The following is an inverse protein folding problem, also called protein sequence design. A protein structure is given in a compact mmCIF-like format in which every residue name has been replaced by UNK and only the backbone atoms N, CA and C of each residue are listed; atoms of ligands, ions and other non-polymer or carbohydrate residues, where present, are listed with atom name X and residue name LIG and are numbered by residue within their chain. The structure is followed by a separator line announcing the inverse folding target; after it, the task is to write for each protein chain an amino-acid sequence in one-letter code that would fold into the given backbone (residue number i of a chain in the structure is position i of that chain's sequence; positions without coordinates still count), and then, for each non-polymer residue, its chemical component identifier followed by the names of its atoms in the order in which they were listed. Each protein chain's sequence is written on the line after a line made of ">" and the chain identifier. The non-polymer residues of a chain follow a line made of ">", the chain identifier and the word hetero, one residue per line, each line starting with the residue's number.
data_IF_961991318272
#
_entry.id   IF_961991318272
#
_cell.length_a   1.000
_cell.length_b   1.000
_cell.length_c   1.000
_cell.angle_alpha   90.00
_cell.angle_beta   90.00
_cell.angle_gamma   90.00
#
_symmetry.space_group_name_H-M   'P 1'
#
loop_
_entity.id
_entity.type
_entity.pdbx_description
1 polymer ?
#
# COMPACT_ATOMS: atom_id res chain seq x y z
N UNK A 1 11.13 -14.89 -1.48
CA UNK A 1 10.89 -14.95 -3.00
C UNK A 1 12.08 -13.81 -4.08
N UNK A 2 12.14 -13.59 -4.90
CA UNK A 2 12.72 -12.76 -6.05
C UNK A 2 11.64 -13.00 -7.39
N UNK A 3 11.11 -11.45 -7.69
CA UNK A 3 10.10 -11.66 -8.64
C UNK A 3 11.21 -9.80 -8.89
N UNK A 4 11.85 -10.21 -10.44
CA UNK A 4 12.64 -8.86 -10.76
C UNK A 4 12.48 -9.22 -12.08
N UNK A 5 13.00 -8.13 -13.24
CA UNK A 5 12.80 -7.84 -14.81
C UNK A 5 11.57 -8.04 -15.51
N UNK A 6 10.46 -8.36 -14.71
CA UNK A 6 9.58 -8.62 -15.35
C UNK A 6 8.85 -7.41 -15.92
N UNK A 7 7.66 -7.91 -16.76
CA UNK A 7 6.94 -6.65 -17.59
C UNK A 7 5.52 -7.17 -17.26
N UNK A 8 4.61 -6.58 -16.74
CA UNK A 8 2.90 -7.32 -16.11
C UNK A 8 2.51 -5.72 -17.18
N UNK A 9 1.48 -5.97 -18.15
CA UNK A 9 0.18 -4.57 -18.06
C UNK A 9 -1.05 -5.55 -18.98
N UNK A 10 -2.07 -4.65 -18.51
CA UNK A 10 -3.55 -4.64 -18.61
C UNK A 10 -4.11 -5.99 -17.61
N UNK A 11 -3.78 -6.36 -16.69
CA UNK A 11 -3.93 -7.09 -15.96
C UNK A 11 -4.75 -6.22 -14.32
N UNK A 12 -5.55 -7.02 -13.94
CA UNK A 12 -6.46 -6.41 -11.95
C UNK A 12 -5.05 -5.95 -11.47
N UNK A 13 -4.33 -6.60 -11.16
CA UNK A 13 -3.05 -7.07 -10.51
C UNK A 13 -1.94 -7.15 -11.41
N UNK A 14 -0.97 -5.99 -11.42
CA UNK A 14 0.37 -6.62 -12.38
C UNK A 14 1.04 -7.56 -11.74
N UNK A 15 1.42 -7.49 -10.33
CA UNK A 15 2.17 -8.08 -9.57
C UNK A 15 1.81 -8.03 -8.76
N UNK A 16 1.34 -9.65 -7.73
CA UNK A 16 0.94 -9.79 -6.59
C UNK A 16 2.05 -10.23 -5.65
N UNK A 17 2.19 -9.88 -4.63
CA UNK A 17 2.60 -10.49 -3.24
C UNK A 17 1.79 -11.32 -2.42
N UNK A 18 0.98 -12.30 -2.58
CA UNK A 18 0.02 -12.57 -1.75
C UNK A 18 0.70 -13.47 -0.51
N UNK A 19 0.77 -12.87 1.06
CA UNK A 19 0.79 -14.05 2.36
C UNK A 19 2.21 -14.50 1.96
N UNK A 20 3.03 -13.44 1.69
CA UNK A 20 4.96 -13.88 1.56
C UNK A 20 5.68 -13.47 3.17
N UNK A 21 6.26 -14.29 3.31
CA UNK A 21 7.45 -13.62 4.26
C UNK A 21 9.15 -13.79 3.26
N UNK A 22 9.40 -12.44 3.57
CA UNK A 22 10.89 -12.40 2.49
C UNK A 22 10.28 -12.57 1.27
N UNK A 23 10.42 -11.66 0.28
CA UNK A 23 9.92 -10.98 -1.01
C UNK A 23 10.72 -9.83 -1.46
N UNK A 24 11.76 -10.06 -2.71
CA UNK A 24 12.59 -8.87 -3.05
C UNK A 24 11.75 -8.35 -4.84
N UNK A 25 11.15 -7.37 -4.77
CA UNK A 25 10.14 -7.37 -5.85
C UNK A 25 10.97 -6.03 -6.71
N UNK A 26 11.61 -6.00 -7.82
CA UNK A 26 12.86 -5.14 -8.00
C UNK A 26 12.85 -5.14 -9.61
N UNK A 27 13.23 -3.65 -10.42
CA UNK A 27 13.66 -3.78 -11.39
C UNK A 27 12.62 -4.44 -12.63
N UNK A 28 11.15 -3.97 -11.86
CA UNK A 28 10.21 -4.86 -12.85
C UNK A 28 9.45 -2.95 -13.49
N UNK A 29 8.53 -3.52 -14.64
CA UNK A 29 7.53 -2.73 -14.88
C UNK A 29 6.11 -3.28 -14.66
N UNK A 30 5.31 -2.62 -14.09
CA UNK A 30 3.84 -2.53 -14.32
C UNK A 30 3.55 -1.39 -14.39
N UNK A 31 2.81 -1.51 -15.70
CA UNK A 31 2.15 -0.16 -16.70
C UNK A 31 0.56 -0.53 -17.40
N UNK A 32 -0.54 0.26 -17.17
CA UNK A 32 -1.32 -0.12 -17.37
C UNK A 32 -2.26 -1.20 -17.05
N UNK A 33 -2.03 -1.78 -15.76
CA UNK A 33 -2.50 -2.19 -15.19
C UNK A 33 -3.79 -1.78 -14.11
N UNK A 34 -5.06 -2.59 -13.54
CA UNK A 34 -5.60 -1.69 -12.52
C UNK A 34 -5.19 -1.31 -11.16
N UNK A 35 -3.94 -2.28 -10.43
CA UNK A 35 -3.37 -1.96 -9.67
C UNK A 35 -1.69 -2.23 -10.09
N UNK A 36 -0.71 -1.76 -10.10
CA UNK A 36 0.60 -1.92 -10.52
C UNK A 36 1.48 -3.22 -9.27
N UNK A 37 1.45 -2.94 -8.40
CA UNK A 37 2.31 -3.74 -7.63
C UNK A 37 1.36 -4.26 -6.77
N UNK A 38 0.63 -5.44 -5.68
CA UNK A 38 0.13 -5.54 -4.94
C UNK A 38 0.46 -6.20 -3.71
N UNK A 39 1.16 -5.59 -2.58
CA UNK A 39 1.64 -6.86 -1.28
C UNK A 39 0.45 -6.68 -0.31
N UNK A 40 -0.20 -8.07 0.02
CA UNK A 40 -0.86 -8.22 0.91
C UNK A 40 -1.00 -9.62 1.93
N UNK A 41 -1.62 -9.33 2.66
CA UNK A 41 -2.22 -10.62 3.75
C UNK A 41 -3.74 -10.93 3.23
N UNK A 42 -4.43 -11.89 2.96
CA UNK A 42 -5.57 -11.98 3.19
C UNK A 42 -5.61 -13.19 4.51
N UNK A 43 -7.03 -13.34 4.53
CA UNK A 43 -7.29 -14.45 6.21
C UNK A 43 -7.77 -15.23 5.23
N UNK A 44 -8.00 -16.80 5.85
CA UNK A 44 -8.06 -18.00 5.07
C UNK A 44 -7.40 -18.99 4.39
N UNK A 45 -6.17 -17.93 4.35
CA UNK A 45 -4.86 -18.88 3.82
C UNK A 45 -3.71 -19.87 4.73
N UNK A 46 -3.09 -20.84 4.28
CA UNK A 46 -2.26 -21.36 5.64
C UNK A 46 -1.00 -20.34 6.21
N UNK A 47 -0.29 -19.66 5.15
CA UNK A 47 0.37 -18.75 5.50
C UNK A 47 -0.36 -17.47 5.88
N UNK A 48 -0.95 -17.25 7.30
CA UNK A 48 -1.20 -16.23 7.97
C UNK A 48 -1.39 -14.65 7.52
N UNK A 49 -0.11 -14.35 7.39
CA UNK A 49 0.20 -12.79 7.70
C UNK A 49 1.79 -13.09 7.00
N UNK A 50 1.98 -12.49 5.66
CA UNK A 50 2.96 -12.09 5.10
C UNK A 50 3.86 -10.77 5.59
N UNK A 51 5.24 -10.98 5.73
CA UNK A 51 6.48 -9.86 6.13
C UNK A 51 7.39 -9.69 5.78
N UNK A 52 8.28 -8.71 5.70
CA UNK A 52 9.45 -8.70 4.47
C UNK A 52 9.67 -8.31 3.39
N UNK A 53 8.86 -7.90 2.66
CA UNK A 53 8.49 -7.72 1.07
C UNK A 53 9.30 -6.10 1.10
N UNK A 54 10.53 -6.52 0.25
CA UNK A 54 11.43 -5.17 -0.52
C UNK A 54 10.76 -4.79 -1.52
N UNK A 55 10.43 -3.54 -1.97
CA UNK A 55 9.57 -3.36 -3.54
C UNK A 55 10.67 -1.78 -4.07
N UNK A 56 11.53 -2.90 -4.69
CA UNK A 56 12.52 -1.30 -5.02
C UNK A 56 12.62 -0.74 -6.67
N UNK A 57 13.22 0.09 -6.89
CA UNK A 57 13.78 0.18 -8.38
C UNK A 57 12.78 -0.20 -9.46
N UNK A 58 11.31 -0.26 -9.25
CA UNK A 58 10.43 -0.71 -10.12
C UNK A 58 9.85 0.68 -11.00
N UNK A 59 8.91 0.45 -12.33
CA UNK A 59 8.49 1.55 -12.73
C UNK A 59 7.06 1.27 -12.71
N UNK A 60 6.06 1.89 -12.11
CA UNK A 60 5.08 1.86 -12.10
C UNK A 60 4.08 2.95 -12.50
N UNK A 61 3.79 2.82 -13.89
CA UNK A 61 2.90 4.11 -14.60
C UNK A 61 1.85 3.32 -14.83
N UNK A 62 0.52 5.13 -15.05
CA UNK A 62 -0.49 4.59 -15.74
C UNK A 62 -1.46 3.41 -16.03
N UNK A 63 -0.95 2.98 -14.36
CA UNK A 63 -2.21 2.05 -13.54
C UNK A 63 -3.57 1.97 -14.00
N UNK A 64 -4.04 2.78 -14.93
CA UNK A 64 -5.58 2.95 -14.82
C UNK A 64 -6.61 2.41 -15.63
N UNK A 65 -6.11 0.75 -15.78
CA UNK A 65 -6.98 -0.27 -16.43
C UNK A 65 -8.63 -0.29 -15.66
N UNK A 66 -9.38 -0.04 -16.41
CA UNK A 66 -10.40 -0.63 -15.36
C UNK A 66 -10.46 -1.84 -15.06
N UNK A 67 -10.83 -2.00 -13.88
CA UNK A 67 -11.04 -3.57 -12.67
C UNK A 67 -11.96 -4.39 -13.45
N UNK A 68 -10.93 -5.43 -13.59
CA UNK A 68 -12.15 -6.47 -14.69
C UNK A 68 -12.65 -7.52 -13.64
N UNK A 69 -11.75 -7.96 -12.85
CA UNK A 69 -11.95 -9.10 -11.59
C UNK A 69 -13.11 -9.24 -11.28
N UNK A 70 -13.81 -10.67 -10.90
CA UNK A 70 -14.95 -11.37 -10.70
C UNK A 70 -15.25 -10.80 -9.61
N UNK A 71 -16.59 -10.18 -9.63
CA UNK A 71 -17.14 -9.65 -8.41
C UNK A 71 -16.81 -10.67 -6.98
N UNK A 72 -16.48 -9.86 -5.84
CA UNK A 72 -16.33 -10.63 -4.89
C UNK A 72 -15.10 -11.26 -4.23
N UNK A 73 -14.06 -11.34 -5.91
CA UNK A 73 -12.93 -11.38 -5.41
C UNK A 73 -12.08 -10.61 -4.58
N UNK A 74 -11.38 -10.41 -3.93
CA UNK A 74 -10.61 -9.65 -3.40
C UNK A 74 -9.52 -8.42 -4.34
N UNK A 75 -9.07 -8.66 -5.01
CA UNK A 75 -8.61 -8.07 -6.15
C UNK A 75 -9.82 -7.43 -6.60
N UNK A 76 -10.93 -7.35 -7.16
CA UNK A 76 -12.29 -6.34 -7.69
C UNK A 76 -12.03 -5.10 -6.50
N UNK A 77 -11.65 -4.97 -5.34
CA UNK A 77 -11.82 -4.07 -4.45
C UNK A 77 -10.28 -2.63 -4.68
N UNK A 78 -9.39 -3.24 -5.88
CA UNK A 78 -8.52 -2.73 -5.97
C UNK A 78 -8.99 -1.63 -6.56
N UNK A 79 -8.61 -0.04 -6.09
CA UNK A 79 -8.94 0.86 -7.51
C UNK A 79 -8.34 1.00 -8.41
N UNK A 80 -8.68 1.18 -9.54
CA UNK A 80 -7.90 1.77 -10.96
C UNK A 80 -7.20 2.84 -10.66
N UNK A 81 -6.15 3.05 -11.12
CA UNK A 81 -5.04 4.01 -10.69
C UNK A 81 -4.29 3.83 -9.50
N UNK A 82 -4.22 2.99 -9.50
CA UNK A 82 -3.22 2.47 -7.92
C UNK A 82 -1.86 1.97 -8.55
N UNK A 83 -0.70 2.81 -8.20
CA UNK A 83 0.80 2.37 -9.02
C UNK A 83 1.41 0.86 -7.25
N UNK A 84 1.34 0.91 -6.56
CA UNK A 84 1.53 0.46 -5.13
C UNK A 84 0.32 0.32 -4.52
N UNK A 85 -0.22 -1.38 -3.92
CA UNK A 85 -0.79 -1.21 -2.36
C UNK A 85 -0.11 -2.25 -1.84
N UNK A 86 -0.46 -1.53 -0.75
CA UNK A 86 -0.10 -2.57 0.34
C UNK A 86 -1.54 -3.08 1.24
N UNK A 87 -1.47 -3.87 1.88
CA UNK A 87 -2.70 -4.04 2.27
C UNK A 87 -1.82 -5.51 3.63
N UNK A 88 -2.56 -4.95 4.78
CA UNK A 88 -2.60 -5.91 6.26
C UNK A 88 -0.70 -7.08 5.92
N UNK A 89 0.04 -6.10 5.53
CA UNK A 89 1.37 -6.71 5.17
C UNK A 89 2.58 -5.77 6.53
N UNK A 90 3.42 -6.65 7.33
CA UNK A 90 4.32 -6.02 8.03
C UNK A 90 5.48 -5.96 7.44
N UNK A 91 6.35 -5.30 8.00
CA UNK A 91 7.60 -4.97 7.48
C UNK A 91 8.04 -4.95 5.73
N UNK A 92 6.89 -3.40 5.47
CA UNK A 92 7.42 -3.65 3.41
C UNK A 92 8.13 -2.26 4.05
N UNK A 93 8.93 -2.07 3.09
CA UNK A 93 9.96 -1.52 2.17
C UNK A 93 10.17 -1.20 1.11
N UNK A 94 9.38 0.18 0.79
CA UNK A 94 9.19 1.04 -0.58
C UNK A 94 10.56 1.60 -0.98
N UNK A 95 11.18 1.64 -1.93
CA UNK A 95 12.24 2.75 -2.05
C UNK A 95 13.14 2.86 -3.51
N UNK A 96 13.38 3.35 -4.06
CA UNK A 96 13.89 3.64 -5.62
C UNK A 96 13.10 3.55 -6.34
N UNK A 97 11.89 3.49 -6.07
CA UNK A 97 10.64 3.23 -7.59
C UNK A 97 9.96 4.59 -8.28
N UNK A 98 9.71 4.50 -9.33
CA UNK A 98 8.84 5.55 -10.33
C UNK A 98 7.71 4.96 -10.23
N UNK A 99 6.79 6.15 -9.64
CA UNK A 99 5.42 6.30 -10.09
C UNK A 99 4.82 7.61 -11.08
N UNK A 100 4.76 6.85 -11.56
CA UNK A 100 3.70 8.26 -12.96
C UNK A 100 2.07 8.00 -13.25
N UNK A 101 1.75 8.87 -13.35
CA UNK A 101 0.38 8.80 -13.81
C UNK A 101 -0.71 8.12 -13.46
N UNK A 102 -0.31 7.46 -12.51
CA UNK A 102 -1.70 6.87 -11.79
C UNK A 102 -2.78 7.67 -11.15
N UNK A 103 -3.57 7.46 -11.93
CA UNK A 103 -5.22 8.01 -11.42
C UNK A 103 -5.36 8.40 -10.09
N UNK A 104 -5.63 7.33 -9.14
CA UNK A 104 -5.58 7.43 -8.13
C UNK A 104 -4.47 7.68 -6.89
N UNK A 105 -4.32 7.05 -6.02
CA UNK A 105 -2.90 6.69 -5.29
C UNK A 105 -1.97 6.26 -5.44
N UNK A 106 -0.80 6.69 -6.12
CA UNK A 106 0.55 6.07 -6.11
C UNK A 106 0.89 5.49 -5.38
N UNK A 107 1.13 5.71 -4.29
CA UNK A 107 1.38 4.23 -2.96
C UNK A 107 0.04 4.35 -2.21
N UNK A 108 -0.28 3.36 -1.59
CA UNK A 108 -1.98 3.51 -0.74
C UNK A 108 -1.52 2.13 0.38
N UNK A 109 -1.32 2.22 1.21
CA UNK A 109 -1.27 1.54 2.60
C UNK A 109 -2.56 1.42 3.01
N UNK A 110 -3.15 0.56 3.34
CA UNK A 110 -4.50 0.03 3.88
C UNK A 110 -4.52 -1.08 4.43
N UNK A 111 -5.28 -1.03 6.12
CA UNK A 111 -5.96 -2.26 7.02
C UNK A 111 -6.80 -2.83 5.97
N UNK A 112 -6.61 -4.31 5.87
CA UNK A 112 -8.71 -5.25 5.16
C UNK A 112 -9.20 -4.86 6.09
N UNK A 113 -9.28 -3.98 6.92
CA UNK A 113 -10.79 -3.23 7.89
C UNK A 113 -11.63 -2.81 6.56
N UNK A 114 -10.97 -2.05 6.48
CA UNK A 114 -11.59 -0.77 5.14
C UNK A 114 -12.59 -1.61 4.04
N UNK A 115 -12.42 -2.76 3.84
CA UNK A 115 -12.95 -3.84 3.03
C UNK A 115 -14.25 -4.19 3.49
N UNK A 116 -14.17 -3.83 5.18
CA UNK A 116 -15.59 -4.35 5.65
C UNK A 116 -16.26 -6.04 5.87
N UNK A 117 -15.39 -7.08 4.60
CA UNK A 117 -15.38 -7.93 4.64
C UNK A 117 -15.35 -9.04 5.74
N UNK A 118 -16.16 -9.26 6.25
CA UNK A 118 -16.01 -10.26 7.68
C UNK A 118 -14.89 -11.43 7.43
N UNK A 119 -14.17 -11.91 8.13
CA UNK A 119 -12.88 -13.22 8.49
C UNK A 119 -13.14 -13.86 9.56
N UNK A 120 -13.17 -14.91 9.41
CA UNK A 120 -12.81 -16.14 10.67
C UNK A 120 -11.73 -16.77 10.61
N UNK A 121 -10.47 -15.93 10.94
CA UNK A 121 -9.03 -16.47 10.92
C UNK A 121 -8.51 -16.12 12.54
N UNK A 122 -8.74 -16.56 13.03
CA UNK A 122 -7.45 -16.07 14.86
C UNK A 122 -6.69 -15.36 14.59
N UNK A 123 -5.33 -15.98 13.43
CA UNK A 123 -3.98 -15.91 13.49
C UNK A 123 -3.80 -14.54 12.41
N UNK A 124 -5.16 -14.29 11.79
CA UNK A 124 -4.62 -13.23 10.64
C UNK A 124 -4.25 -11.43 11.50
N UNK A 125 -3.51 -11.02 11.19
CA UNK A 125 -3.52 -9.89 11.07
C UNK A 125 -3.55 -8.56 10.20
N UNK A 126 -4.80 -7.98 10.21
CA UNK A 126 -5.45 -7.27 9.00
C UNK A 126 -4.59 -5.62 9.41
N UNK A 127 -3.55 -5.40 9.87
CA UNK A 127 -3.01 -4.32 10.12
C UNK A 127 -1.85 -3.96 9.31
N UNK A 128 -1.44 -3.04 8.82
CA UNK A 128 -0.27 -3.18 7.83
C UNK A 128 0.61 -2.19 8.85
N UNK A 129 2.02 -2.66 9.48
CA UNK A 129 2.70 -2.12 10.55
C UNK A 129 4.06 -2.12 10.03
N UNK A 130 5.24 -1.16 10.11
CA UNK A 130 6.55 -1.26 9.84
C UNK A 130 6.62 -1.07 8.40
N UNK A 131 6.30 0.14 7.96
CA UNK A 131 5.73 0.18 6.31
C UNK A 131 7.28 1.64 6.07
N UNK A 132 8.10 1.33 5.58
CA UNK A 132 9.19 2.20 4.72
C UNK A 132 9.07 2.65 3.88
N UNK A 133 8.69 4.07 3.53
CA UNK A 133 8.92 4.46 1.94
C UNK A 133 9.67 5.89 2.24
N UNK A 134 10.71 5.57 1.28
CA UNK A 134 11.94 6.46 1.12
C UNK A 134 12.33 6.04 -0.36
N UNK A 135 13.17 7.19 -0.53
CA UNK A 135 13.79 7.83 -1.51
C UNK A 135 12.95 6.98 -3.35
N UNK A 136 11.56 7.57 -3.17
CA UNK A 136 10.82 6.91 -4.52
C UNK A 136 10.21 8.42 -5.08
N UNK A 137 10.53 8.31 -6.37
CA UNK A 137 9.93 9.66 -7.52
C UNK A 137 8.27 9.68 -7.68
N UNK A 138 7.67 10.19 -7.65
CA UNK A 138 6.26 10.75 -7.42
C UNK A 138 6.28 11.55 -8.92
N UNK A 139 5.33 11.34 -9.93
CA UNK A 139 5.07 12.43 -11.11
C UNK A 139 3.73 12.24 -11.97
N UNK A 140 2.74 13.52 -11.34
CA UNK A 140 1.55 12.93 -11.98
C UNK A 140 0.51 12.10 -11.18
N UNK A 141 -0.34 12.70 -11.14
CA UNK A 141 -1.39 11.05 -10.55
C UNK A 141 -2.25 11.70 -10.00
N UNK A 142 -3.21 11.30 -9.27
CA UNK A 142 -4.25 11.80 -8.20
C UNK A 142 -5.34 12.58 -8.60
N UNK A 143 -5.20 12.45 -10.27
CA UNK A 143 -6.49 13.57 -10.64
C UNK A 143 -7.80 12.86 -11.05
N UNK A 144 -8.60 11.96 -10.65
CA UNK A 144 -9.40 11.13 -10.76
C UNK A 144 -9.34 9.84 -9.84
N UNK A 145 -9.36 10.09 -8.67
CA UNK A 145 -9.65 9.31 -6.96
C UNK A 145 -10.38 7.83 -7.49
N UNK A 146 -10.04 6.98 -7.66
CA UNK A 146 -11.56 5.75 -7.57
C UNK A 146 -11.26 5.16 -5.96
N UNK A 147 -12.71 4.53 -5.87
CA UNK A 147 -12.93 3.91 -4.73
C UNK A 147 -13.67 4.78 -3.82
N UNK A 148 -14.33 4.83 -2.63
CA UNK A 148 -15.30 5.00 -1.98
C UNK A 148 -14.21 6.10 -0.90
N UNK A 149 -13.33 5.93 -0.48
CA UNK A 149 -12.67 6.51 0.55
C UNK A 149 -11.96 7.70 -0.06
N UNK A 150 -11.24 7.65 -1.38
CA UNK A 150 -10.26 8.44 -2.31
C UNK A 150 -11.50 9.39 -3.00
N UNK A 151 -12.88 8.74 -3.44
CA UNK A 151 -13.85 9.82 -3.93
C UNK A 151 -14.11 10.82 -2.48
N UNK A 152 -14.29 10.12 -1.32
CA UNK A 152 -14.86 10.79 0.05
C UNK A 152 -13.61 11.91 0.47
N UNK A 153 -12.18 11.65 0.40
CA UNK A 153 -11.53 12.65 0.39
C UNK A 153 -11.51 14.19 -0.79
N UNK A 154 -11.72 13.33 -2.13
CA UNK A 154 -11.54 14.46 -3.18
C UNK A 154 -12.76 15.68 -2.97
N UNK A 155 -14.03 14.69 -2.62
CA UNK A 155 -14.93 15.36 -2.17
C UNK A 155 -15.06 16.67 -1.59
N UNK A 156 -14.65 16.18 -0.33
CA UNK A 156 -14.38 16.82 0.75
C UNK A 156 -13.41 17.99 1.01
N UNK A 157 -12.16 18.22 0.08
CA UNK A 157 -10.95 19.00 -0.23
C UNK A 157 -11.13 19.75 -1.33
N UNK A 158 -11.53 18.99 -2.27
CA UNK A 158 -11.77 19.70 -3.69
C UNK A 158 -10.42 19.54 -4.12
N UNK A 159 -9.26 19.10 -3.78
CA UNK A 159 -8.19 18.51 -3.83
C UNK A 159 -8.09 17.87 -4.41
N UNK A 160 -6.62 17.31 -5.67
CA UNK A 160 -6.21 15.90 -6.17
C UNK A 160 -6.06 15.18 -5.00
N UNK A 161 -5.83 13.81 -4.66
CA UNK A 161 -5.59 13.14 -3.83
C UNK A 161 -3.94 13.36 -3.90
N UNK A 162 -3.17 12.59 -2.79
CA UNK A 162 -2.12 13.02 -2.50
C UNK A 162 -1.39 11.51 -3.17
N UNK A 163 -0.20 11.58 -3.19
CA UNK A 163 0.69 10.44 -4.20
C UNK A 163 0.54 9.26 -3.28
N UNK A 164 0.89 9.60 -1.45
CA UNK A 164 0.99 8.54 -0.90
C UNK A 164 -0.33 8.53 -0.16
N UNK A 165 -0.64 7.87 0.34
CA UNK A 165 -2.28 7.59 0.82
C UNK A 165 -2.22 6.53 1.99
N UNK A 166 -2.35 6.76 3.47
CA UNK A 166 -2.52 5.72 4.59
C UNK A 166 -3.86 6.23 5.16
N UNK A 167 -4.38 4.83 5.26
CA UNK A 167 -5.96 4.64 5.89
C UNK A 167 -6.41 5.17 7.11
N UNK A 168 -5.18 4.70 7.74
CA UNK A 168 -4.80 5.69 9.69
C UNK A 168 -5.60 4.43 10.47
N UNK A 169 -5.74 3.25 10.13
CA UNK A 169 -6.30 2.30 10.33
C UNK A 169 -5.62 1.59 11.05
N UNK A 170 -5.00 1.27 12.85
CA UNK A 170 -3.83 1.08 13.92
C UNK A 170 -4.80 -0.07 14.62
N UNK A 171 -3.75 -1.33 15.21
CA UNK A 171 -4.38 -1.88 15.99
C UNK A 171 -4.38 -1.01 17.42
N UNK A 172 -4.89 -1.29 18.00
CA UNK A 172 -5.20 -0.70 19.28
C UNK A 172 -5.30 -1.37 20.10
N UNK A 173 -4.56 -2.82 20.27
CA UNK A 173 -3.61 -3.67 20.97
C UNK A 173 -1.91 -2.85 21.43
N UNK A 174 -1.97 -2.55 20.03
CA UNK A 174 -0.34 -2.38 20.21
C UNK A 174 0.26 -1.13 20.27
N UNK A 175 -0.81 -0.32 20.46
CA UNK A 175 -0.80 1.18 21.44
C UNK A 175 -0.28 1.65 22.48
N UNK A 176 1.05 2.33 22.44
CA UNK A 176 1.24 2.94 23.88
C UNK A 176 1.32 4.21 23.97
N UNK A 177 0.76 4.70 24.81
CA UNK A 177 -0.06 6.30 24.94
C UNK A 177 -0.56 7.03 23.49
N UNK A 178 -1.66 5.83 22.75
CA UNK A 178 -2.32 6.57 21.96
C UNK A 178 -1.76 6.22 20.81
N UNK A 179 -0.15 5.67 20.18
CA UNK A 179 0.44 5.39 19.38
C UNK A 179 1.23 4.07 19.09
N UNK A 180 1.21 3.69 17.83
CA UNK A 180 2.41 2.25 17.92
C UNK A 180 3.29 2.93 17.92
N UNK A 181 4.35 2.07 18.88
CA UNK A 181 6.05 2.20 18.90
C UNK A 181 6.48 2.22 17.44
N UNK A 182 7.71 2.90 17.50
CA UNK A 182 8.25 3.57 16.47
C UNK A 182 8.61 2.20 15.46
N UNK A 183 8.66 1.43 15.52
CA UNK A 183 9.03 0.16 15.21
C UNK A 183 8.18 -0.80 14.33
N UNK A 184 6.48 -0.72 14.75
CA UNK A 184 5.59 -0.81 13.94
C UNK A 184 5.00 0.54 13.34
N UNK A 185 5.53 1.85 13.40
CA UNK A 185 4.56 2.67 12.79
C UNK A 185 5.10 2.78 10.83
N UNK A 186 4.22 3.63 10.43
CA UNK A 186 4.52 4.13 9.21
C UNK A 186 5.88 5.05 9.40
N UNK A 187 6.31 4.63 8.17
CA UNK A 187 7.62 5.78 8.54
C UNK A 187 7.93 6.18 6.56
N UNK A 188 7.45 7.57 6.60
CA UNK A 188 7.61 8.16 5.05
C UNK A 188 8.81 9.65 5.21
N UNK A 189 9.58 9.14 4.46
CA UNK A 189 11.15 9.87 4.23
C UNK A 189 11.50 10.14 3.06
N UNK A 190 12.42 11.19 2.57
CA UNK A 190 13.15 11.13 1.43
C UNK A 190 12.36 10.97 0.04
N UNK A 191 10.98 10.97 -0.26
CA UNK A 191 10.19 10.90 -1.28
C UNK A 191 10.12 12.51 -2.34
N UNK A 192 11.51 13.25 -2.29
CA UNK A 192 11.25 14.85 -2.87
C UNK A 192 9.99 15.56 -2.12
N UNK A 193 9.24 15.88 -3.30
CA UNK A 193 7.94 16.56 -3.32
C UNK A 193 6.78 16.14 -3.28
N UNK A 194 6.73 14.43 -2.79
CA UNK A 194 5.53 13.92 -2.90
C UNK A 194 4.90 14.20 -1.68
N UNK A 195 3.23 14.13 -1.95
CA UNK A 195 2.02 14.84 -0.90
C UNK A 195 1.69 13.37 -0.73
N UNK A 196 1.12 13.53 0.80
CA UNK A 196 0.79 12.52 1.63
C UNK A 196 -0.86 12.81 2.45
N UNK A 197 -1.34 11.57 2.60
CA UNK A 197 -2.39 11.78 3.58
C UNK A 197 -2.73 10.55 4.10
N UNK A 198 -2.78 10.68 5.41
CA UNK A 198 -3.98 9.68 6.30
C UNK A 198 -5.25 10.11 6.30
N UNK A 199 -5.89 9.26 5.88
CA UNK A 199 -7.66 9.38 5.85
C UNK A 199 -8.30 8.97 6.93
N UNK A 200 -7.69 8.90 8.20
CA UNK A 200 -8.45 8.62 9.68
C UNK A 200 -9.93 7.62 9.64
N UNK A 201 -9.94 7.10 8.61
CA UNK A 201 -11.13 5.77 8.55
C UNK A 201 -10.88 4.82 9.97
N UNK A 202 -10.34 4.93 11.14
CA UNK A 202 -10.39 4.47 12.25
C UNK A 202 -11.66 4.63 12.71
N UNK A 203 -11.83 6.19 13.03
CA UNK A 203 -12.75 6.93 13.10
C UNK A 203 -13.97 6.87 12.55
N UNK A 204 -14.10 6.55 11.42
CA UNK A 204 -15.11 6.41 10.58
C UNK A 204 -15.77 4.76 10.24
N UNK A 205 -14.81 3.87 10.56
CA UNK A 205 -15.33 2.94 11.07
C UNK A 205 -15.86 2.44 12.51
N UNK A 206 -15.59 3.37 13.67
CA UNK A 206 -16.01 3.60 14.99
C UNK A 206 -17.41 4.65 14.52
N UNK A 207 -18.04 4.68 13.73
CA UNK A 207 -19.09 5.74 13.80
C UNK A 207 -18.68 7.19 13.54
N UNK A 208 -18.03 7.51 13.24
CA UNK A 208 -17.60 9.31 13.31
C UNK A 208 -17.28 9.46 11.89
N UNK A 209 -16.69 10.91 11.97
CA UNK A 209 -16.09 11.34 10.51
C UNK A 209 -14.67 11.31 10.64
N UNK A 210 -14.00 11.09 9.52
CA UNK A 210 -12.71 10.93 9.28
C UNK A 210 -11.67 12.40 9.90
N UNK A 211 -10.69 12.36 10.00
CA UNK A 211 -10.27 14.18 10.36
C UNK A 211 -8.69 13.67 9.33
N UNK A 212 -8.49 14.24 8.22
CA UNK A 212 -7.81 13.67 7.21
C UNK A 212 -6.70 14.64 7.62
N UNK A 213 -5.23 13.65 7.64
CA UNK A 213 -3.87 14.75 8.14
C UNK A 213 -3.19 14.57 6.58
N UNK A 214 -2.92 15.65 6.38
CA UNK A 214 -1.63 15.61 5.32
C UNK A 214 -0.35 16.35 6.09
N UNK A 215 -0.21 15.86 7.26
CA UNK A 215 0.87 16.09 7.68
C UNK A 215 2.02 15.49 7.61
N UNK A 216 2.93 15.04 6.77
CA UNK A 216 3.27 13.87 6.65
C UNK A 216 4.97 14.12 7.74
N UNK A 217 5.11 15.08 8.24
CA UNK A 217 6.20 14.93 9.38
C UNK A 217 6.20 14.87 10.76
N UNK A 218 4.93 13.58 11.46
CA UNK A 218 4.82 13.19 11.91
C UNK A 218 4.62 11.52 11.77
N UNK A 219 5.35 11.52 10.51
CA UNK A 219 5.20 9.85 9.89
C UNK A 219 7.37 10.36 9.21
N UNK A 220 8.20 11.55 9.49
CA UNK A 220 9.60 11.44 9.78
C UNK A 220 10.57 10.39 10.58
N UNK A 221 9.91 9.31 10.91
CA UNK A 221 11.28 8.33 11.90
C UNK A 221 11.70 7.75 10.82
N UNK A 222 12.46 6.93 10.92
CA UNK A 222 13.41 5.64 10.16
C UNK A 222 13.02 4.05 11.19
N UNK A 223 12.38 2.88 10.06
CA UNK A 223 12.54 1.99 10.48
C UNK A 223 13.64 1.55 10.10
N UNK A 224 14.08 0.03 10.93
CA UNK A 224 15.10 -0.95 10.57
C UNK A 224 14.90 -1.64 8.69
N UNK A 225 15.54 -1.35 7.93
CA UNK A 225 16.14 -1.79 6.47
C UNK A 225 15.71 -2.99 6.62
N UNK A 226 15.02 -3.76 5.86
CA UNK A 226 14.00 -5.35 5.63
C UNK A 226 15.46 -5.88 4.75
N UNK A 227 15.70 -7.26 5.41
CA UNK A 227 17.19 -8.37 4.86
C UNK A 227 16.90 -8.56 3.09
N UNK A 228 17.64 -8.46 2.76
CA UNK A 228 17.74 -8.80 1.38
C UNK A 228 17.08 -10.64 1.47
N UNK A 229 16.60 -10.83 0.10
CA UNK A 229 15.93 -12.54 -0.32
C UNK A 229 17.74 -12.95 -0.65
N UNK A 230 18.26 -13.80 0.17
CA UNK A 230 19.21 -14.74 0.16
C UNK A 230 18.76 -16.10 -0.70
N UNK A 231 18.67 -16.35 -1.92
CA UNK A 231 18.85 -17.61 -2.46
C UNK A 231 19.66 -18.62 -2.76
N UNK A 232 20.04 -19.40 -2.62
CA UNK A 232 21.47 -19.94 -2.94
C UNK A 232 21.88 -20.09 -4.76
N UNK A 233 22.85 -19.93 -5.17
CA UNK A 233 22.68 -19.76 -6.71
C UNK A 233 22.41 -18.87 -7.59
N UNK A 234 21.42 -17.81 -7.08
CA UNK A 234 20.71 -16.73 -7.27
C UNK A 234 21.20 -15.26 -7.06
N UNK A 235 22.38 -14.93 -8.11
CA UNK A 235 22.94 -13.57 -7.94
C UNK A 235 22.08 -12.60 -8.66
#
# INVERSE_FOLDING_TARGET
>A
MIVRHCRAERNVAGIEIENCIGADVYENVANNNTGGILVFSLPGLTLKNGSDCRVFNNQMSDNNHANFAKEGAMVASVPPGSGLMIMANDRVEVFGNKFEGNISASCLVVSFLITQRKYDDSGYDPYPEAIHIHDNTFAGGGTDPQGEYMSMYAAATNESLPDIVFDGVLDAEKLVDGKLPSELSLSVVDNGDAKFVNLDLSKMLAGGKPVFNTDMSVYAGTLERVQAVEIPGVN
#
